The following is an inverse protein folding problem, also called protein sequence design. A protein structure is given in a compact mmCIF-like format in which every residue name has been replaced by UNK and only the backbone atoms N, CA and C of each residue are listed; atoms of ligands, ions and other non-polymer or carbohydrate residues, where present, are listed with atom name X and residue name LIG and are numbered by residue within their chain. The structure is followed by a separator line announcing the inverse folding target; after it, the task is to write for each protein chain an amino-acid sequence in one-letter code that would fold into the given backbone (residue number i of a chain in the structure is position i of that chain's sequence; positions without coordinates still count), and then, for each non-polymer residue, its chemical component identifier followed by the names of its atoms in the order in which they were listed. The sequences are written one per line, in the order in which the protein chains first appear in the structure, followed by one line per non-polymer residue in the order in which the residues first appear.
data_IF_246162794571
#
_entry.id   IF_246162794571
#
_cell.length_a   1.000
_cell.length_b   1.000
_cell.length_c   1.000
_cell.angle_alpha   90.00
_cell.angle_beta   90.00
_cell.angle_gamma   90.00
#
_symmetry.space_group_name_H-M   'P 1'
#
loop_
_entity.id
_entity.type
_entity.pdbx_description
1 polymer ?
#
# COMPACT_ATOMS: atom_id res chain seq x y z
N UNK A 1 18.77 5.61 9.42
CA UNK A 1 17.70 5.50 10.59
C UNK A 1 16.31 6.76 10.13
N UNK A 2 16.59 7.70 9.36
CA UNK A 2 15.46 8.92 9.13
C UNK A 2 14.25 7.90 8.85
N UNK A 3 14.04 7.42 7.99
CA UNK A 3 13.21 6.25 7.75
C UNK A 3 12.25 5.35 8.55
N UNK A 4 12.58 4.97 8.84
CA UNK A 4 12.68 4.31 10.15
C UNK A 4 12.08 4.87 11.15
N UNK A 5 12.86 6.03 11.89
CA UNK A 5 11.93 6.46 12.66
C UNK A 5 10.67 7.25 12.11
N UNK A 6 10.29 7.66 10.63
CA UNK A 6 9.38 8.25 10.05
C UNK A 6 8.28 7.03 9.71
N UNK A 7 8.49 5.84 9.59
CA UNK A 7 7.78 4.64 9.93
C UNK A 7 7.39 4.47 11.14
N UNK A 8 7.77 4.16 11.91
CA UNK A 8 7.33 3.95 13.42
C UNK A 8 6.31 5.45 14.00
N UNK A 9 6.86 6.30 13.57
CA UNK A 9 5.82 7.82 14.16
C UNK A 9 4.66 7.67 13.19
N UNK A 10 4.65 7.59 12.00
CA UNK A 10 3.45 6.94 11.07
C UNK A 10 2.56 5.69 11.85
N UNK A 11 3.18 4.95 11.92
CA UNK A 11 2.27 3.69 12.62
C UNK A 11 1.90 3.84 13.88
N UNK A 12 2.78 4.84 15.05
CA UNK A 12 2.22 5.40 15.99
C UNK A 12 0.96 5.95 15.92
N UNK A 13 1.14 7.38 15.24
CA UNK A 13 0.03 8.11 15.05
C UNK A 13 -1.21 7.41 14.28
N UNK A 14 -0.82 5.98 13.39
CA UNK A 14 -2.17 5.27 13.17
C UNK A 14 -2.56 4.41 14.17
N UNK A 15 -1.89 3.81 15.21
CA UNK A 15 -2.64 3.12 16.13
C UNK A 15 -3.61 4.05 16.65
N UNK A 16 -3.04 5.02 17.22
CA UNK A 16 -3.56 6.78 18.23
C UNK A 16 -5.05 6.66 17.71
N UNK A 17 -4.93 7.15 16.12
CA UNK A 17 -5.94 7.31 15.69
C UNK A 17 -6.77 6.12 14.99
N UNK A 18 -7.21 4.45 15.37
CA UNK A 18 -7.57 3.83 15.34
C UNK A 18 -8.20 3.70 16.58
N UNK A 19 -9.53 3.42 16.57
CA UNK A 19 -10.35 2.42 17.12
C UNK A 19 -9.78 1.04 17.96
N UNK A 20 -9.57 1.46 19.62
CA UNK A 20 -8.80 0.24 20.13
C UNK A 20 -9.89 -1.21 19.68
N UNK A 21 -10.72 -1.27 19.76
CA UNK A 21 -12.26 -1.90 19.65
C UNK A 21 -11.62 -3.06 18.27
N UNK A 22 -10.76 -2.44 17.51
CA UNK A 22 -10.43 -3.09 16.04
C UNK A 22 -9.54 -3.94 16.64
N UNK A 23 -8.39 -3.77 17.44
CA UNK A 23 -7.66 -4.98 17.79
C UNK A 23 -7.84 -5.61 18.90
N UNK A 24 -9.23 -5.31 20.12
CA UNK A 24 -9.37 -5.96 21.08
C UNK A 24 -10.56 -6.43 21.10
N UNK A 25 -11.68 -6.44 20.15
CA UNK A 25 -13.17 -6.92 20.02
C UNK A 25 -12.96 -7.70 18.94
N UNK A 26 -13.29 -9.38 19.35
CA UNK A 26 -13.80 -10.06 17.83
C UNK A 26 -15.23 -9.54 17.66
N UNK A 27 -15.65 -10.09 16.34
CA UNK A 27 -14.80 -10.68 14.77
C UNK A 27 -13.53 -9.42 14.64
N UNK A 28 -13.56 -8.45 14.66
CA UNK A 28 -12.64 -7.38 13.97
C UNK A 28 -11.47 -7.86 13.94
N UNK A 29 -11.10 -7.87 15.64
CA UNK A 29 -9.57 -8.26 15.68
C UNK A 29 -8.67 -9.72 15.02
N UNK A 30 -9.85 -10.65 14.56
CA UNK A 30 -9.81 -11.50 13.45
C UNK A 30 -9.67 -11.07 12.29
N UNK A 31 -10.61 -10.44 11.66
CA UNK A 31 -10.24 -9.90 10.84
C UNK A 31 -9.14 -8.98 10.43
N UNK A 32 -8.95 -8.40 11.19
CA UNK A 32 -7.32 -7.64 11.37
C UNK A 32 -6.21 -8.40 11.03
N UNK A 33 -6.49 -9.40 11.58
CA UNK A 33 -5.16 -10.77 11.90
C UNK A 33 -4.99 -11.53 10.76
N UNK A 34 -6.22 -12.13 10.07
CA UNK A 34 -7.01 -12.35 8.53
C UNK A 34 -6.27 -11.75 7.93
N UNK A 35 -6.51 -10.05 7.64
CA UNK A 35 -5.72 -9.53 7.02
C UNK A 35 -4.53 -9.23 6.33
N UNK A 36 -3.49 -9.43 7.66
CA UNK A 36 -2.69 -9.52 7.81
C UNK A 36 -1.56 -10.82 7.43
N UNK A 37 -2.08 -11.88 7.72
CA UNK A 37 -1.56 -12.81 7.40
C UNK A 37 -1.82 -13.21 5.38
N UNK A 38 -3.18 -12.81 5.12
CA UNK A 38 -3.37 -13.10 3.59
C UNK A 38 -2.55 -12.21 2.58
N UNK A 39 -2.37 -10.76 3.51
CA UNK A 39 -1.39 -9.87 2.74
C UNK A 39 0.19 -10.23 3.04
N UNK A 40 0.45 -10.76 3.87
CA UNK A 40 1.93 -11.33 3.96
C UNK A 40 2.35 -12.48 3.14
N UNK A 41 1.11 -13.39 3.06
CA UNK A 41 1.27 -14.40 1.99
C UNK A 41 0.97 -14.21 0.46
N UNK A 42 0.19 -13.14 0.78
CA UNK A 42 -0.55 -12.79 -1.27
C UNK A 42 0.88 -11.44 -1.57
N UNK A 43 1.83 -10.70 -1.03
CA UNK A 43 2.88 -9.97 -1.09
C UNK A 43 4.26 -11.01 -1.50
N UNK A 44 4.20 -12.05 -0.52
CA UNK A 44 5.28 -13.13 -1.09
C UNK A 44 5.23 -14.71 -2.33
N UNK A 45 3.79 -14.83 -2.36
CA UNK A 45 3.51 -15.52 -3.86
C UNK A 45 3.44 -14.36 -5.11
N UNK A 46 4.62 -14.44 -5.60
CA UNK A 46 4.21 -13.83 -6.80
C UNK A 46 5.04 -14.93 -7.44
N UNK A 47 3.50 -15.40 -8.82
CA UNK A 47 4.02 -16.02 -10.34
C UNK A 47 4.69 -15.74 -10.59
N UNK A 48 6.09 -16.78 -11.11
CA UNK A 48 7.10 -15.91 -11.55
C UNK A 48 6.76 -16.69 -13.38
N UNK A 49 6.51 -15.36 -14.05
CA UNK A 49 7.00 -15.65 -15.08
C UNK A 49 8.12 -16.65 -15.73
N UNK A 50 8.01 -17.40 -16.99
CA UNK A 50 9.42 -17.81 -17.42
C UNK A 50 10.07 -17.08 -17.75
N UNK A 51 11.59 -16.91 -16.98
CA UNK A 51 12.55 -15.79 -17.87
C UNK A 51 12.55 -14.16 -16.95
N UNK A 52 11.86 -14.14 -16.01
CA UNK A 52 11.86 -12.70 -15.11
C UNK A 52 12.35 -13.19 -13.64
N UNK A 53 12.98 -12.48 -12.78
CA UNK A 53 13.60 -13.17 -11.55
C UNK A 53 12.24 -12.90 -10.58
N UNK A 54 12.24 -13.69 -9.49
CA UNK A 54 10.68 -13.84 -9.19
C UNK A 54 10.91 -12.37 -7.94
N UNK A 55 9.42 -12.30 -8.22
CA UNK A 55 8.97 -11.26 -7.74
C UNK A 55 9.19 -9.76 -7.97
N UNK A 56 9.22 -9.53 -8.97
CA UNK A 56 9.53 -8.01 -9.66
C UNK A 56 8.12 -7.26 -9.77
N UNK A 57 7.17 -8.09 -10.65
CA UNK A 57 6.02 -7.82 -11.14
C UNK A 57 5.16 -7.62 -10.94
N UNK A 58 4.69 -8.40 -10.50
CA UNK A 58 3.30 -9.08 -9.64
C UNK A 58 3.37 -8.55 -8.13
N UNK A 59 4.22 -8.65 -7.42
CA UNK A 59 4.33 -7.79 -6.18
C UNK A 59 3.93 -6.33 -5.81
N UNK A 60 4.19 -6.09 -6.90
CA UNK A 60 4.02 -4.39 -6.96
C UNK A 60 2.61 -4.04 -6.83
N UNK A 61 1.65 -4.80 -7.53
CA UNK A 61 0.26 -4.44 -8.19
C UNK A 61 -0.72 -4.45 -6.78
N UNK A 62 0.04 -5.76 -6.06
CA UNK A 62 -0.80 -6.84 -5.26
C UNK A 62 -0.62 -5.82 -3.92
N UNK A 63 0.49 -4.72 -3.86
CA UNK A 63 1.25 -3.92 -2.14
C UNK A 63 -0.05 -2.92 -2.85
N UNK A 64 0.01 -2.13 -3.73
CA UNK A 64 -1.00 -0.94 -3.82
C UNK A 64 -2.31 -1.45 -3.37
N UNK A 65 -3.02 -3.05 -4.22
CA UNK A 65 -4.14 -2.96 -4.10
C UNK A 65 -4.61 -2.99 -2.64
N UNK A 66 -4.05 -3.95 -1.75
CA UNK A 66 -4.02 -4.02 -0.33
C UNK A 66 -4.00 -2.78 0.34
N UNK A 67 -3.44 -2.13 0.07
CA UNK A 67 -3.44 -0.22 0.93
C UNK A 67 -4.39 0.60 0.31
N UNK A 68 -5.31 0.48 -0.81
CA UNK A 68 -6.55 0.77 -1.22
C UNK A 68 -7.53 0.30 -0.68
N UNK A 69 -7.45 -1.10 -0.69
CA UNK A 69 -8.43 -2.20 -0.36
C UNK A 69 -8.67 -1.83 1.36
N UNK A 70 -7.53 -2.00 1.91
CA UNK A 70 -7.75 -1.88 3.23
C UNK A 70 -8.32 -0.44 3.45
N UNK A 71 -8.09 0.59 2.72
CA UNK A 71 -8.22 1.88 3.12
C UNK A 71 -9.63 2.12 2.99
N UNK A 72 -10.31 1.91 1.92
CA UNK A 72 -11.94 1.51 1.36
C UNK A 72 -12.52 0.68 2.93
N UNK A 73 -12.28 -0.11 3.13
CA UNK A 73 -12.85 -1.30 3.86
C UNK A 73 -13.20 -0.60 5.75
N UNK A 74 -11.41 -0.21 6.23
CA UNK A 74 -11.23 0.27 7.45
C UNK A 74 -11.09 1.53 7.90
N UNK A 75 -10.83 2.49 6.67
CA UNK A 75 -9.97 3.83 6.64
C UNK A 75 -8.36 4.11 6.90
N UNK A 76 -7.90 5.27 6.44
CA UNK A 76 -6.43 5.51 6.33
C UNK A 76 -5.88 4.85 7.66
N UNK A 77 -6.41 4.95 9.09
CA UNK A 77 -5.31 4.78 10.62
C UNK A 77 -5.59 3.47 10.21
N UNK A 78 -6.46 2.56 10.38
CA UNK A 78 -6.40 1.18 10.80
C UNK A 78 -5.82 0.49 9.56
N UNK A 79 -5.26 0.61 8.01
CA UNK A 79 -5.22 0.33 7.18
C UNK A 79 -3.31 0.50 6.79
N UNK A 80 -3.18 1.66 7.36
CA UNK A 80 -1.70 1.94 8.02
C UNK A 80 -0.95 0.95 9.03
N UNK A 81 -2.09 1.21 10.19
CA UNK A 81 -1.81 -0.09 11.32
C UNK A 81 -1.51 -1.92 10.90
N UNK A 82 -2.64 -1.78 10.25
CA UNK A 82 -2.16 -3.02 9.34
C UNK A 82 -0.90 -3.38 8.55
N UNK A 83 -0.83 -2.39 7.77
CA UNK A 83 0.14 -2.51 6.38
C UNK A 83 1.76 -2.60 7.29
N UNK A 84 1.58 -1.67 8.05
CA UNK A 84 2.95 -1.76 8.82
C UNK A 84 4.08 -3.18 9.46
N UNK A 85 2.97 -4.06 10.19
CA UNK A 85 3.51 -5.39 10.11
C UNK A 85 3.50 -6.21 9.29
N UNK A 86 2.83 -6.12 7.93
CA UNK A 86 2.46 -6.91 6.81
C UNK A 86 4.04 -6.57 5.74
N UNK A 87 4.28 -5.45 5.68
CA UNK A 87 5.74 -4.68 4.91
C UNK A 87 6.88 -5.11 5.77
N UNK A 88 7.08 -5.24 7.35
CA UNK A 88 8.51 -5.37 7.49
C UNK A 88 8.26 -6.83 7.67
N UNK A 89 7.19 -7.93 7.85
CA UNK A 89 7.62 -9.01 7.80
C UNK A 89 7.95 -10.02 6.40
N UNK A 90 7.11 -9.16 5.49
CA UNK A 90 7.71 -9.05 4.01
C UNK A 90 8.97 -8.99 3.78
N UNK A 91 9.69 -7.60 3.51
CA UNK A 91 10.74 -7.02 3.42
C UNK A 91 11.91 -7.34 3.97
N UNK A 92 11.85 -7.62 5.34
CA UNK A 92 12.51 -7.49 6.12
C UNK A 92 13.00 -9.28 5.92
N UNK A 93 11.89 -9.92 6.58
CA UNK A 93 12.55 -12.09 5.27
C UNK A 93 13.10 -12.25 4.65
N UNK A 94 12.43 -11.45 3.55
CA UNK A 94 12.69 -11.24 2.16
C UNK A 94 14.70 -10.73 2.02
N UNK A 95 14.29 -9.10 1.70
CA UNK A 95 15.77 -8.70 1.86
C UNK A 95 16.65 -8.03 3.21
N UNK A 96 16.08 -8.86 3.97
CA UNK A 96 16.73 -8.66 5.25
C UNK A 96 16.93 -7.47 5.79
N UNK A 97 16.50 -6.04 5.47
CA UNK A 97 16.94 -4.94 5.78
C UNK A 97 15.65 -4.31 6.39
N UNK A 98 16.35 -3.81 7.35
CA UNK A 98 15.20 -3.02 8.37
C UNK A 98 15.09 -1.06 7.26
N UNK A 99 15.83 -1.06 7.10
CA UNK A 99 15.85 0.42 5.94
C UNK A 99 14.85 0.52 4.69
N UNK A 100 15.13 -0.69 4.10
CA UNK A 100 14.38 -1.48 3.07
C UNK A 100 12.98 -1.37 3.50
N UNK A 101 12.87 -2.02 4.50
CA UNK A 101 11.16 -2.54 4.52
C UNK A 101 10.83 -1.24 5.71
N UNK A 102 11.43 -0.08 5.92
CA UNK A 102 10.99 1.38 5.90
C UNK A 102 10.71 1.92 5.27
N UNK A 103 11.36 2.01 4.26
CA UNK A 103 11.48 2.81 2.61
C UNK A 103 9.86 2.47 1.96
N UNK A 104 9.59 0.75 1.90
CA UNK A 104 8.68 -0.49 1.26
C UNK A 104 7.16 0.61 2.01
N UNK A 105 7.08 0.31 3.37
CA UNK A 105 6.23 0.78 4.03
C UNK A 105 5.65 2.29 3.48
N UNK A 106 6.87 3.16 3.47
CA UNK A 106 5.95 4.63 2.85
C UNK A 106 5.95 5.08 1.52
N UNK A 107 6.63 4.34 0.63
CA UNK A 107 6.25 4.51 -0.65
C UNK A 107 5.20 3.92 -0.98
N UNK A 108 4.95 2.40 -0.82
CA UNK A 108 3.82 1.53 -1.12
C UNK A 108 2.71 0.78 -0.24
N UNK A 109 2.74 1.20 1.04
CA UNK A 109 1.64 1.43 2.07
C UNK A 109 1.18 2.82 2.03
N UNK A 110 2.08 3.78 2.49
CA UNK A 110 1.45 5.05 2.71
C UNK A 110 1.03 5.86 1.98
N UNK A 111 1.85 6.16 1.11
CA UNK A 111 1.41 6.38 0.13
C UNK A 111 0.28 6.21 -1.35
N UNK A 112 -0.14 5.26 -1.14
CA UNK A 112 -1.31 4.42 -1.78
C UNK A 112 -2.73 4.53 -0.57
N UNK A 113 -2.15 4.57 0.74
CA UNK A 113 -3.36 4.76 1.96
C UNK A 113 -3.98 6.29 1.53
N UNK A 114 -2.99 7.18 1.44
CA UNK A 114 -3.02 8.71 1.19
C UNK A 114 -3.90 9.02 0.12
N UNK A 115 -3.59 8.72 -1.02
CA UNK A 115 -4.20 8.80 -2.00
C UNK A 115 -5.84 7.84 -2.44
N UNK A 116 -5.25 7.00 -1.86
CA UNK A 116 -6.80 5.95 -1.81
C UNK A 116 -8.10 7.07 -1.04
N UNK A 117 -7.27 7.61 0.19
CA UNK A 117 -8.44 8.22 1.32
C UNK A 117 -8.94 9.34 0.34
N UNK A 118 -7.94 10.47 0.08
CA UNK A 118 -8.22 11.45 -0.66
C UNK A 118 -9.55 11.06 -1.99
N UNK A 119 -9.45 10.10 -2.56
CA UNK A 119 -9.93 10.00 -3.56
C UNK A 119 -11.33 9.59 -3.26
N UNK A 120 -11.35 8.49 -2.23
CA UNK A 120 -13.18 8.41 -1.50
C UNK A 120 -13.45 9.50 -0.80
N UNK A 121 -12.86 9.94 -0.49
CA UNK A 121 -13.46 11.69 0.29
C UNK A 121 -14.06 12.44 -1.34
N UNK A 122 -12.91 12.62 -2.25
CA UNK A 122 -13.61 13.09 -3.10
C UNK A 122 -15.12 12.25 -3.13
N UNK A 123 -14.95 11.00 -4.24
CA UNK A 123 -16.42 10.39 -4.74
C UNK A 123 -17.30 10.74 -3.70
N UNK A 124 -17.18 10.81 -2.19
CA UNK A 124 -17.99 10.42 -1.32
C UNK A 124 -18.62 11.89 -1.31
N UNK A 125 -17.87 13.23 -1.80
CA UNK A 125 -18.25 14.61 -1.37
C UNK A 125 -19.16 14.62 -3.52
N UNK A 126 -18.87 14.18 -4.47
CA UNK A 126 -19.07 14.67 -5.46
C UNK A 126 -20.15 13.61 -6.19
N UNK A 127 -20.21 12.50 -6.15
CA UNK A 127 -21.19 11.37 -6.47
C UNK A 127 -21.87 11.19 -5.37
N UNK A 128 -23.43 10.68 -5.83
CA UNK A 128 -24.43 10.39 -5.02
C UNK A 128 -24.22 8.96 -4.29
N UNK A 129 -24.57 8.73 -3.00
CA UNK A 129 -24.51 7.76 -2.67
C UNK A 129 -25.41 6.48 -2.92
N UNK A 130 -24.72 5.73 -4.11
CA UNK A 130 -25.07 4.58 -4.23
C UNK A 130 -24.46 3.52 -4.05
N UNK A 131 -25.30 2.35 -4.04
CA UNK A 131 -24.54 1.09 -3.97
C UNK A 131 -23.33 0.65 -4.98
N UNK A 132 -23.71 0.98 -6.12
CA UNK A 132 -22.44 0.86 -7.38
C UNK A 132 -21.18 1.99 -7.16
N UNK A 133 -21.56 2.94 -7.02
CA UNK A 133 -20.85 4.02 -6.87
C UNK A 133 -20.11 3.68 -5.67
N UNK A 134 -20.55 3.05 -4.53
CA UNK A 134 -19.79 2.57 -3.03
C UNK A 134 -18.51 1.68 -3.56
N UNK A 135 -19.19 0.28 -4.10
CA UNK A 135 -17.98 -0.64 -4.84
C UNK A 135 -17.15 -0.30 -5.81
N UNK A 136 -17.99 -0.02 -7.01
CA UNK A 136 -16.94 0.50 -7.89
C UNK A 136 -15.95 1.86 -7.79
N UNK A 137 -15.93 3.20 -6.74
CA UNK A 137 -16.03 3.94 -6.68
C UNK A 137 -14.89 3.73 -5.71
N UNK A 138 -14.65 3.41 -4.53
CA UNK A 138 -14.34 2.76 -3.68
C UNK A 138 -13.22 2.10 -3.88
N UNK A 139 -13.45 0.94 -4.16
CA UNK A 139 -13.25 -0.11 -4.69
C UNK A 139 -11.76 -0.23 -5.67
N UNK A 140 -12.75 0.30 -7.00
CA UNK A 140 -11.95 0.18 -8.37
C UNK A 140 -10.93 1.11 -8.86
N UNK A 141 -11.72 2.85 -8.55
CA UNK A 141 -11.44 3.79 -8.87
C UNK A 141 -10.49 4.68 -8.27
N UNK A 142 -10.98 4.53 -7.13
CA UNK A 142 -9.72 4.70 -5.39
C UNK A 142 -8.28 3.91 -5.61
N UNK A 143 -8.86 2.52 -6.26
CA UNK A 143 -7.47 1.83 -6.48
C UNK A 143 -6.55 2.26 -7.45
N UNK A 144 -7.28 2.17 -8.31
CA UNK A 144 -6.63 3.14 -9.78
C UNK A 144 -6.17 3.97 -9.72
N UNK A 145 -6.90 5.14 -9.34
CA UNK A 145 -6.02 6.53 -8.99
C UNK A 145 -4.64 6.49 -7.93
N UNK A 146 -5.12 5.85 -7.12
CA UNK A 146 -3.90 6.05 -5.97
C UNK A 146 -2.60 5.18 -6.98
N UNK A 147 -2.58 4.01 -7.26
CA UNK A 147 -1.69 3.53 -8.13
C UNK A 147 -0.94 4.68 -8.86
N UNK A 148 -1.84 5.21 -10.12
CA UNK A 148 -1.48 6.03 -10.73
C UNK A 148 -0.71 7.25 -10.46
N UNK A 149 -1.26 7.62 -9.27
CA UNK A 149 -0.82 9.07 -8.55
C UNK A 149 0.69 8.79 -7.68
N UNK A 150 1.10 7.50 -7.20
CA UNK A 150 2.05 6.84 -6.33
C UNK A 150 3.24 6.63 -7.34
N UNK A 151 2.89 5.74 -8.26
CA UNK A 151 3.97 5.62 -9.48
C UNK A 151 4.35 7.29 -10.31
N UNK A 152 3.03 7.75 -10.38
CA UNK A 152 4.06 9.40 -10.58
C UNK A 152 5.05 10.04 -9.70
N UNK A 153 4.47 10.20 -8.72
CA UNK A 153 5.14 10.72 -7.56
C UNK A 153 6.43 9.90 -7.56
N UNK A 154 6.01 8.57 -7.30
CA UNK A 154 7.93 8.20 -7.52
C UNK A 154 8.32 8.37 -8.31
N UNK A 155 8.24 8.70 -9.78
CA UNK A 155 8.70 8.73 -11.11
C UNK A 155 9.59 10.11 -11.21
N UNK A 156 8.43 11.32 -10.95
CA UNK A 156 9.08 12.41 -10.42
C UNK A 156 10.48 12.35 -9.35
N UNK A 157 10.33 11.72 -8.35
CA UNK A 157 10.86 11.78 -7.56
C UNK A 157 12.51 11.26 -7.64
N UNK A 158 12.31 10.17 -8.19
CA UNK A 158 13.63 9.06 -9.16
C UNK A 158 13.95 10.62 -10.41
N UNK A 159 13.14 11.28 -10.81
CA UNK A 159 13.63 12.40 -11.83
C UNK A 159 14.19 14.03 -10.84
N UNK A 160 13.93 14.17 -10.17
CA UNK A 160 14.45 14.99 -9.75
C UNK A 160 15.96 14.67 -8.77
N UNK A 161 15.65 13.52 -8.01
CA UNK A 161 16.70 12.95 -6.71
C UNK A 161 17.19 11.74 -7.31
N UNK A 162 17.17 11.14 -8.50
CA UNK A 162 17.89 9.75 -8.72
C UNK A 162 19.01 9.87 -9.30
N UNK A 163 20.21 9.73 -9.33
CA UNK A 163 21.18 9.95 -10.24
C UNK A 163 21.07 9.72 -11.70
N UNK A 164 22.05 9.94 -12.69
CA UNK A 164 21.71 10.34 -14.03
C UNK A 164 22.24 8.64 -14.53
N UNK A 165 22.89 8.06 -13.90
CA UNK A 165 23.19 6.66 -14.03
C UNK A 165 22.32 5.72 -14.08
N UNK A 166 20.88 5.91 -13.58
CA UNK A 166 19.79 4.78 -13.64
C UNK A 166 19.27 5.16 -14.39
N UNK A 167 19.16 4.31 -15.57
CA UNK A 167 18.32 4.27 -16.78
C UNK A 167 17.09 4.33 -15.93
N UNK A 168 15.74 4.89 -16.19
CA UNK A 168 14.28 4.96 -16.01
C UNK A 168 13.85 3.40 -16.39
N UNK A 169 13.63 2.93 -15.86
CA UNK A 169 12.65 1.59 -16.38
C UNK A 169 11.10 1.76 -16.74
N UNK A 170 11.29 2.72 -17.44
CA UNK A 170 9.80 3.39 -18.11
C UNK A 170 9.15 2.10 -18.20
N UNK A 171 9.45 0.93 -18.97
CA UNK A 171 8.69 -0.18 -19.33
C UNK A 171 7.97 -0.76 -18.15
N UNK A 172 9.28 -1.03 -16.79
CA UNK A 172 8.58 -1.71 -15.64
C UNK A 172 7.61 -0.80 -15.12
N UNK A 173 7.67 0.64 -15.67
CA UNK A 173 6.24 1.22 -14.83
C UNK A 173 5.26 0.95 -15.41
N UNK A 174 5.39 0.63 -16.54
CA UNK A 174 4.41 0.93 -17.81
C UNK A 174 3.54 -0.50 -17.50
N UNK A 175 4.14 -1.43 -17.41
CA UNK A 175 3.42 -2.82 -17.21
C UNK A 175 3.08 -2.96 -15.83
N UNK A 176 3.93 -1.93 -14.68
CA UNK A 176 2.77 -2.00 -13.30
C UNK A 176 1.68 -1.55 -13.36
N UNK A 177 1.12 -0.90 -14.09
CA UNK A 177 -0.08 -0.16 -14.35
C UNK A 177 -1.04 -1.14 -15.22
N UNK A 178 -0.60 -2.23 -15.91
CA UNK A 178 -1.76 -2.96 -16.41
C UNK A 178 -1.52 -4.53 -16.11
#
# INVERSE_FOLDING_TARGET
MIWLGLSIAIFLGALYFSPPQIFTKPPLSLLALAAIIFLAIAWNVSPTLPGQAPGKFYGLIFHFYGASLLTAMFGPAIALAILFPVAFLGVYVIQGGYAEASQHYLMVCVLPTFFSYLTIKAIHRFIPKHLFVLILGNGYVAAFVSVILTGTLLLILKLLFGDASNHIDFEGWLLGLI
#
